data_IF_951743199935
#
_entry.id   IF_951743199935
#
_cell.length_a   1.000
_cell.length_b   1.000
_cell.length_c   1.000
_cell.angle_alpha   90.00
_cell.angle_beta   90.00
_cell.angle_gamma   90.00
#
_symmetry.space_group_name_H-M   'P 1'
#
loop_
_entity.id
_entity.type
_entity.pdbx_description
1 polymer ?
#
# COMPACT_ATOMS: atom_id res chain seq x y z
N UNK A 1 -6.91 3.94 36.80
CA UNK A 1 -6.09 2.96 36.30
C UNK A 1 -7.06 2.75 34.84
N UNK A 2 -5.62 3.02 33.93
CA UNK A 2 -6.58 2.92 32.23
C UNK A 2 -6.71 1.10 32.30
N UNK A 3 -7.73 0.73 31.47
CA UNK A 3 -8.49 -0.55 31.23
C UNK A 3 -7.78 -1.18 29.86
N UNK A 4 -7.03 -2.08 29.91
CA UNK A 4 -6.53 -3.10 28.57
C UNK A 4 -8.21 -3.39 28.21
N UNK A 5 -8.21 -3.11 26.79
CA UNK A 5 -9.12 -3.57 25.81
C UNK A 5 -9.16 -4.97 25.42
N UNK A 6 -9.69 -5.94 26.62
CA UNK A 6 -9.91 -7.71 26.43
C UNK A 6 -9.86 -7.96 25.24
N UNK A 7 -10.28 -7.57 24.33
CA UNK A 7 -10.83 -8.07 23.13
C UNK A 7 -9.60 -8.46 22.75
N UNK A 8 -8.17 -7.12 22.29
CA UNK A 8 -7.31 -8.21 22.05
C UNK A 8 -6.59 -9.22 22.63
N UNK A 9 -7.27 -10.14 23.74
CA UNK A 9 -6.84 -11.27 24.33
C UNK A 9 -7.39 -12.28 23.12
N UNK A 10 -8.21 -12.48 22.91
CA UNK A 10 -8.79 -12.94 22.20
C UNK A 10 -8.19 -13.01 20.64
N UNK A 11 -7.33 -12.09 20.21
CA UNK A 11 -6.74 -12.60 19.31
C UNK A 11 -5.99 -13.62 19.01
N UNK A 12 -5.88 -14.68 18.20
CA UNK A 12 -4.72 -15.63 18.02
C UNK A 12 -3.50 -15.36 17.64
N UNK A 13 -1.89 -15.67 18.49
CA UNK A 13 -1.04 -15.08 18.49
C UNK A 13 0.23 -15.19 17.49
N UNK A 14 -0.25 -15.73 16.75
CA UNK A 14 0.31 -16.16 14.86
C UNK A 14 -0.21 -15.50 14.10
N UNK A 15 0.37 -14.21 13.70
CA UNK A 15 0.70 -13.55 12.15
C UNK A 15 1.28 -14.51 11.62
N UNK A 16 0.94 -15.15 10.25
CA UNK A 16 1.61 -16.09 9.54
C UNK A 16 2.79 -15.31 9.37
N UNK A 17 2.84 -14.26 8.86
CA UNK A 17 4.36 -13.28 8.13
C UNK A 17 5.23 -13.19 9.41
N UNK A 18 5.08 -12.78 10.92
CA UNK A 18 5.75 -12.59 11.83
C UNK A 18 6.64 -14.10 11.86
N UNK A 19 5.99 -14.99 12.05
CA UNK A 19 6.51 -16.36 12.43
C UNK A 19 7.45 -16.70 11.31
N UNK A 20 6.93 -16.84 10.40
CA UNK A 20 7.60 -16.63 8.86
C UNK A 20 9.19 -15.79 9.15
N UNK A 21 9.24 -14.69 9.45
CA UNK A 21 10.31 -13.88 9.63
C UNK A 21 11.07 -14.03 10.33
N UNK A 22 10.74 -14.91 11.72
CA UNK A 22 11.41 -15.23 12.62
C UNK A 22 12.26 -16.05 12.68
N UNK A 23 11.64 -17.38 11.42
CA UNK A 23 12.17 -19.01 10.89
C UNK A 23 13.86 -18.41 10.14
N UNK A 24 12.77 -17.45 8.86
CA UNK A 24 13.91 -17.37 7.74
C UNK A 24 15.10 -16.53 8.98
N UNK A 25 14.64 -15.43 9.54
CA UNK A 25 15.87 -14.99 10.42
C UNK A 25 16.77 -15.83 11.40
N UNK A 26 16.67 -17.03 12.15
CA UNK A 26 17.22 -17.90 12.73
C UNK A 26 18.10 -19.08 11.60
N UNK A 27 17.38 -19.26 10.60
CA UNK A 27 18.13 -19.79 9.44
C UNK A 27 18.99 -19.06 8.79
N UNK A 28 19.18 -17.89 8.84
CA UNK A 28 20.46 -16.75 8.04
C UNK A 28 21.30 -16.93 9.32
N UNK A 29 20.98 -16.88 10.50
CA UNK A 29 21.97 -16.70 11.85
C UNK A 29 22.65 -18.11 11.49
N UNK A 30 21.92 -18.95 11.52
CA UNK A 30 22.86 -20.63 11.84
C UNK A 30 23.40 -20.87 10.73
N UNK A 31 23.02 -20.15 9.15
CA UNK A 31 23.76 -20.88 8.28
C UNK A 31 23.96 -19.67 7.13
N UNK A 32 25.01 -18.81 8.08
CA UNK A 32 25.59 -17.70 7.39
C UNK A 32 26.29 -17.67 5.76
N UNK A 33 26.67 -18.65 5.41
CA UNK A 33 27.07 -19.24 4.02
C UNK A 33 26.02 -19.24 2.96
N UNK A 34 24.76 -19.51 3.53
CA UNK A 34 23.90 -20.09 2.13
C UNK A 34 22.61 -18.61 1.91
N UNK A 35 22.51 -18.62 0.73
CA UNK A 35 22.25 -17.47 0.44
C UNK A 35 20.54 -17.86 -0.02
N UNK A 36 19.69 -17.29 0.51
CA UNK A 36 18.41 -17.55 1.17
C UNK A 36 17.58 -16.36 -0.36
N UNK A 37 16.53 -17.93 -1.17
CA UNK A 37 15.84 -17.01 -2.47
C UNK A 37 14.93 -16.70 -1.55
N UNK A 38 14.00 -15.88 -1.84
CA UNK A 38 12.66 -15.69 -0.97
C UNK A 38 11.77 -15.87 -1.72
N UNK A 39 10.67 -17.03 -1.74
CA UNK A 39 9.27 -16.92 -2.30
C UNK A 39 8.58 -16.86 -1.60
N UNK A 40 8.29 -16.66 -0.34
CA UNK A 40 7.05 -16.53 -0.01
C UNK A 40 6.34 -14.71 0.59
N UNK A 41 6.58 -14.45 1.30
CA UNK A 41 5.78 -12.83 1.16
C UNK A 41 6.43 -12.33 0.32
N UNK A 42 5.92 -11.52 -0.81
CA UNK A 42 6.00 -10.99 -1.99
C UNK A 42 6.59 -9.48 -1.53
N UNK A 43 8.07 -9.35 -1.86
CA UNK A 43 8.27 -7.97 -2.27
C UNK A 43 8.46 -7.86 -3.53
N UNK A 44 8.55 -6.66 -3.85
CA UNK A 44 8.61 -5.82 -5.06
C UNK A 44 9.73 -6.19 -5.31
N UNK A 45 10.26 -6.88 -6.72
CA UNK A 45 11.86 -6.53 -6.57
C UNK A 45 12.07 -5.47 -8.08
N UNK A 46 11.12 -5.08 -8.91
CA UNK A 46 11.03 -4.04 -9.15
C UNK A 46 11.16 -2.48 -9.73
N UNK A 47 11.62 -1.42 -9.74
CA UNK A 47 11.46 0.08 -9.62
C UNK A 47 10.21 0.23 -10.03
N UNK A 48 9.82 1.22 -9.49
CA UNK A 48 8.37 1.82 -10.24
C UNK A 48 8.18 2.46 -11.00
N UNK A 49 7.30 2.70 -12.45
CA UNK A 49 7.34 2.60 -13.83
C UNK A 49 7.76 4.31 -13.84
N UNK A 50 8.32 5.06 -14.81
CA UNK A 50 8.77 5.97 -15.17
C UNK A 50 7.33 6.66 -15.32
N UNK A 51 6.18 6.54 -15.88
CA UNK A 51 5.00 7.54 -15.61
C UNK A 51 4.62 7.98 -14.50
N UNK A 52 4.77 6.71 -13.39
CA UNK A 52 4.23 7.19 -11.80
C UNK A 52 5.45 8.01 -11.30
N UNK A 53 6.95 7.98 -11.73
CA UNK A 53 8.02 8.85 -11.21
C UNK A 53 7.59 10.15 -11.56
N UNK A 54 7.65 10.57 -12.92
CA UNK A 54 7.38 11.77 -13.63
C UNK A 54 5.82 12.37 -12.96
N UNK A 55 4.78 11.79 -12.68
CA UNK A 55 3.53 11.96 -11.92
C UNK A 55 3.71 12.35 -10.87
N UNK A 56 4.67 11.80 -9.77
CA UNK A 56 5.07 12.38 -8.24
C UNK A 56 6.05 13.43 -8.57
N UNK A 57 6.87 13.60 -9.10
CA UNK A 57 7.38 14.65 -9.22
C UNK A 57 6.70 16.26 -9.48
N UNK A 58 5.84 15.91 -10.56
CA UNK A 58 4.73 17.20 -10.90
C UNK A 58 4.42 17.48 -9.37
N UNK A 59 3.57 16.32 -9.04
CA UNK A 59 3.01 16.20 -7.80
C UNK A 59 3.27 17.54 -6.79
N UNK A 60 4.75 16.74 -6.44
CA UNK A 60 5.50 17.43 -5.20
C UNK A 60 5.64 18.79 -5.94
N UNK A 61 5.97 19.38 -6.81
CA UNK A 61 6.38 20.81 -7.59
C UNK A 61 4.64 21.68 -7.14
N UNK A 62 3.78 20.47 -7.98
CA UNK A 62 2.36 21.58 -7.57
C UNK A 62 2.68 22.34 -6.08
N UNK A 63 2.72 21.46 -4.97
CA UNK A 63 3.04 21.51 -3.49
C UNK A 63 4.02 22.44 -3.36
N UNK A 64 5.29 23.06 -4.17
CA UNK A 64 6.08 24.42 -3.84
C UNK A 64 5.73 25.60 -3.76
N UNK A 65 4.50 25.74 -4.74
CA UNK A 65 3.87 26.91 -4.91
C UNK A 65 2.69 27.26 -3.84
N UNK A 66 2.59 28.49 -2.98
CA UNK A 66 1.15 28.76 -2.35
C UNK A 66 -0.37 29.23 -3.66
N UNK A 67 0.35 29.49 -4.88
CA UNK A 67 -1.01 29.51 -5.81
C UNK A 67 -1.65 27.63 -6.10
N UNK A 68 -0.74 27.00 -6.02
CA UNK A 68 -1.43 25.92 -6.37
C UNK A 68 -1.22 24.94 -5.45
N UNK A 69 -0.33 25.18 -4.21
CA UNK A 69 -0.80 24.35 -3.08
C UNK A 69 -1.94 23.82 -2.57
N UNK A 70 -2.20 22.33 -2.18
CA UNK A 70 -3.31 21.76 -1.91
C UNK A 70 -3.21 21.46 -0.17
N UNK A 71 -4.03 21.59 0.58
CA UNK A 71 -4.05 20.94 2.25
C UNK A 71 -4.54 19.50 2.18
N UNK A 72 -5.60 19.43 3.29
CA UNK A 72 -6.37 18.29 3.21
C UNK A 72 -7.55 17.64 1.89
N UNK A 73 -6.79 16.81 1.56
CA UNK A 73 -7.90 16.39 0.01
C UNK A 73 -9.09 15.29 1.02
N UNK A 74 -9.90 15.71 0.08
CA UNK A 74 -10.97 14.38 0.40
C UNK A 74 -10.76 13.20 0.91
N UNK A 75 -11.53 12.38 1.84
CA UNK A 75 -10.99 11.49 2.52
C UNK A 75 -11.49 10.04 1.48
N UNK A 76 -12.70 10.33 0.73
CA UNK A 76 -12.66 9.42 0.03
C UNK A 76 -11.52 9.48 -1.53
N UNK A 77 -10.76 10.60 -1.22
CA UNK A 77 -9.57 10.38 -2.89
C UNK A 77 -10.69 11.58 -3.62
N UNK A 78 -9.57 12.10 -4.48
CA UNK A 78 -9.40 12.87 -5.69
C UNK A 78 -10.40 12.39 -6.90
N UNK A 79 -11.33 13.49 -6.94
CA UNK A 79 -12.29 13.00 -8.39
C UNK A 79 -11.54 12.59 -9.60
N UNK A 80 -10.46 13.33 -9.87
CA UNK A 80 -9.62 12.65 -11.22
C UNK A 80 -9.00 11.31 -11.03
N UNK A 81 -8.88 10.88 -9.88
CA UNK A 81 -8.61 9.80 -9.81
C UNK A 81 -9.76 8.44 -9.84
N UNK A 82 -10.46 8.76 -9.15
CA UNK A 82 -12.16 8.18 -9.04
C UNK A 82 -12.59 8.18 -10.12
N UNK A 83 -12.36 9.07 -11.13
CA UNK A 83 -13.03 9.39 -12.68
C UNK A 83 -12.14 7.77 -13.10
N UNK A 84 -10.84 8.43 -13.46
CA UNK A 84 -9.54 7.28 -13.90
C UNK A 84 -10.22 5.81 -13.81
N UNK A 85 -10.29 5.28 -12.63
CA UNK A 85 -10.54 3.84 -12.35
C UNK A 85 -11.94 3.82 -12.97
N UNK A 86 -12.51 4.79 -12.20
CA UNK A 86 -14.32 4.19 -12.88
C UNK A 86 -13.77 3.86 -15.23
N UNK A 87 -13.18 4.93 -15.36
CA UNK A 87 -13.13 5.31 -16.91
C UNK A 87 -12.61 3.85 -17.24
N UNK A 88 -11.14 3.35 -16.62
CA UNK A 88 -10.67 2.53 -17.40
C UNK A 88 -10.44 1.28 -16.90
N UNK A 89 -10.90 1.03 -15.76
CA UNK A 89 -11.30 -0.34 -14.96
C UNK A 89 -12.27 -1.11 -15.21
N UNK A 90 -13.78 -0.17 -14.73
CA UNK A 90 -15.05 -0.64 -15.38
C UNK A 90 -15.90 -0.58 -16.36
N UNK A 91 -15.61 0.40 -16.35
CA UNK A 91 -16.51 1.04 -17.85
C UNK A 91 -16.27 -0.18 -19.66
N UNK A 92 -15.17 0.22 -19.38
CA UNK A 92 -14.65 -1.01 -20.87
C UNK A 92 -14.96 -2.33 -20.56
N UNK A 93 -15.84 -3.01 -19.68
CA UNK A 93 -15.96 -4.57 -18.90
C UNK A 93 -17.44 -4.23 -19.03
N UNK A 94 -18.18 -3.11 -19.42
CA UNK A 94 -19.61 -3.09 -18.92
C UNK A 94 -20.19 -3.20 -17.54
N UNK A 95 -19.25 -2.59 -16.42
CA UNK A 95 -19.38 -2.20 -15.55
C UNK A 95 -19.68 -0.68 -14.68
N UNK A 96 -20.97 -0.72 -14.79
CA UNK A 96 -21.36 1.14 -14.29
C UNK A 96 -21.26 1.31 -12.70
N UNK A 97 -20.47 2.25 -12.26
CA UNK A 97 -20.03 2.71 -10.93
C UNK A 97 -20.68 4.13 -10.77
N UNK A 98 -21.01 4.32 -9.41
CA UNK A 98 -21.13 5.66 -8.84
C UNK A 98 -19.80 6.19 -8.47
N UNK A 99 -19.05 7.34 -8.86
CA UNK A 99 -18.25 7.88 -7.72
C UNK A 99 -17.98 7.49 -6.58
N UNK A 100 -19.31 7.64 -5.57
CA UNK A 100 -19.25 6.99 -4.18
C UNK A 100 -19.00 5.89 -4.06
N UNK A 101 -18.60 4.50 -4.94
CA UNK A 101 -18.55 3.34 -4.65
C UNK A 101 -17.14 3.06 -5.40
N UNK A 102 -16.13 4.38 -5.01
CA UNK A 102 -14.65 3.91 -4.60
C UNK A 102 -14.23 5.01 -4.11
N UNK A 103 -13.38 4.04 -3.18
CA UNK A 103 -12.59 4.50 -1.70
C UNK A 103 -11.20 4.17 -1.75
#
# INVERSE_FOLDING_TARGET
MALVNEHFLKLPGSYLFSDIAKKVNTFKVTHPKQDIIRLGIGDVTRPLPQASIEAMHKAVEELTSKGTFRGYGPEQGYDFLIDAIIKNDFTPRGIHLSPTEVS
#
